data_IF_326878019324
#
_entry.id   IF_326878019324
#
_cell.length_a   1.000
_cell.length_b   1.000
_cell.length_c   1.000
_cell.angle_alpha   90.00
_cell.angle_beta   90.00
_cell.angle_gamma   90.00
#
_symmetry.space_group_name_H-M   'P 1'
#
loop_
_entity.id
_entity.type
_entity.pdbx_description
1 polymer ?
#
# COMPACT_ATOMS: atom_id res chain seq x y z
N UNK A 1 -39.10 -32.17 1.44
CA UNK A 1 -37.52 -32.00 1.13
C UNK A 1 -37.47 -31.02 -0.35
N UNK A 2 -37.32 -29.83 -0.15
CA UNK A 2 -36.61 -28.93 -1.19
C UNK A 2 -36.05 -27.93 -0.14
N UNK A 3 -34.67 -28.04 0.04
CA UNK A 3 -33.99 -27.45 0.76
C UNK A 3 -33.67 -26.26 -0.47
N UNK A 4 -34.46 -25.13 -0.40
CA UNK A 4 -34.04 -23.69 -0.80
C UNK A 4 -32.75 -23.00 -0.39
N UNK A 5 -31.60 -23.19 -1.34
CA UNK A 5 -30.54 -23.03 -1.28
C UNK A 5 -30.84 -21.50 -0.73
N UNK A 6 -30.28 -20.90 0.18
CA UNK A 6 -30.01 -19.62 0.81
C UNK A 6 -28.74 -18.82 -0.08
N UNK A 7 -29.36 -17.63 -1.35
CA UNK A 7 -28.27 -17.34 -2.23
C UNK A 7 -27.19 -16.48 -0.52
N UNK A 8 -26.32 -16.81 -1.00
CA UNK A 8 -25.17 -16.21 -0.02
C UNK A 8 -24.81 -14.61 -0.59
N UNK A 9 -25.33 -14.02 0.65
CA UNK A 9 -25.53 -12.29 0.29
C UNK A 9 -24.45 -11.62 0.16
N UNK A 10 -23.61 -11.55 -0.89
CA UNK A 10 -22.61 -10.23 -1.32
C UNK A 10 -23.33 -9.32 -1.04
N UNK A 11 -23.96 -8.58 -0.32
CA UNK A 11 -23.61 -7.30 0.37
C UNK A 11 -22.42 -6.81 0.27
N UNK A 12 -21.79 -6.69 -0.61
CA UNK A 12 -20.65 -5.23 -0.46
C UNK A 12 -21.35 -4.05 -0.86
N UNK A 13 -22.05 -3.82 0.08
CA UNK A 13 -22.45 -1.76 0.46
C UNK A 13 -21.38 -1.34 0.69
N UNK A 14 -20.22 -1.73 0.41
CA UNK A 14 -18.98 -0.83 0.34
C UNK A 14 -18.62 0.41 -0.46
N UNK A 15 -19.57 1.33 0.06
CA UNK A 15 -19.49 2.75 -0.69
C UNK A 15 -17.99 3.13 -0.62
N UNK A 16 -17.56 2.70 -1.62
CA UNK A 16 -15.75 2.82 -1.70
C UNK A 16 -15.44 4.69 -2.00
N UNK A 17 -16.93 5.24 -2.40
CA UNK A 17 -16.90 6.79 -2.18
C UNK A 17 -16.49 7.56 -0.59
N UNK A 18 -16.80 6.96 0.52
CA UNK A 18 -16.80 6.94 1.67
C UNK A 18 -15.47 7.20 2.29
N UNK A 19 -14.25 5.82 1.96
CA UNK A 19 -13.21 5.70 1.90
C UNK A 19 -12.12 6.62 1.24
N UNK A 20 -11.08 7.57 2.36
CA UNK A 20 -10.19 8.09 2.08
C UNK A 20 -9.20 7.34 1.09
N UNK A 21 -8.78 8.21 -0.16
CA UNK A 21 -7.66 7.50 -1.16
C UNK A 21 -6.24 8.32 0.11
N UNK A 22 -5.23 7.24 -0.19
CA UNK A 22 -3.73 7.54 0.64
C UNK A 22 -3.07 7.43 -0.59
N UNK A 23 -1.68 7.85 -0.83
CA UNK A 23 -0.42 7.62 -1.49
C UNK A 23 0.33 6.71 -1.09
N UNK A 24 0.91 5.17 -1.21
CA UNK A 24 1.77 4.84 -0.87
C UNK A 24 2.87 5.22 -1.93
N UNK A 25 4.03 5.50 -1.83
CA UNK A 25 5.26 5.13 -2.28
C UNK A 25 5.82 4.15 -2.16
N UNK A 26 6.26 3.71 -3.60
CA UNK A 26 6.89 2.28 -3.50
C UNK A 26 8.57 2.53 -4.87
N UNK A 27 9.06 1.73 -3.93
CA UNK A 27 10.37 1.96 -4.88
C UNK A 27 11.09 0.27 -4.62
N UNK A 28 11.05 0.13 -6.24
CA UNK A 28 11.62 -1.27 -6.10
C UNK A 28 12.81 -1.32 -7.05
N UNK A 29 14.08 -2.33 -6.07
CA UNK A 29 14.92 -2.39 -6.78
C UNK A 29 15.19 -3.44 -8.39
N UNK A 30 16.19 -2.66 -9.18
CA UNK A 30 16.22 -3.99 -10.45
C UNK A 30 16.87 -4.89 -9.80
N UNK A 31 17.37 -4.92 -9.01
CA UNK A 31 18.50 -5.71 -8.35
C UNK A 31 17.83 -6.94 -7.33
N UNK A 32 18.11 -8.42 -8.46
CA UNK A 32 16.82 -9.42 -7.91
C UNK A 32 16.61 -9.84 -6.24
N UNK A 33 17.61 -9.28 -5.41
CA UNK A 33 17.93 -9.67 -4.41
C UNK A 33 17.40 -9.02 -2.90
N UNK A 34 17.08 -7.82 -3.46
CA UNK A 34 16.28 -6.50 -2.61
C UNK A 34 15.22 -5.96 -2.45
N UNK A 35 14.48 -6.01 -1.43
CA UNK A 35 13.35 -6.03 -1.19
C UNK A 35 12.80 -4.69 -1.20
N UNK A 36 11.33 -5.05 -2.03
CA UNK A 36 10.60 -3.50 -2.50
C UNK A 36 10.32 -2.77 -0.85
N UNK A 37 10.57 -1.51 -0.99
CA UNK A 37 10.07 -0.42 -0.49
C UNK A 37 9.09 -0.17 -0.56
N UNK A 38 8.00 0.28 0.72
CA UNK A 38 6.52 1.05 0.30
C UNK A 38 7.00 2.05 1.32
N UNK A 39 6.19 2.49 1.16
CA UNK A 39 6.74 3.88 2.40
C UNK A 39 4.99 5.00 2.29
N UNK A 40 4.78 5.54 3.91
CA UNK A 40 3.91 6.61 3.72
C UNK A 40 4.38 7.31 4.92
N UNK A 41 4.05 8.48 4.43
CA UNK A 41 4.71 9.64 4.97
C UNK A 41 3.28 10.74 5.47
N UNK A 42 2.93 11.26 7.20
CA UNK A 42 2.06 11.89 7.40
C UNK A 42 2.65 13.43 6.87
N UNK A 43 1.60 14.22 6.87
CA UNK A 43 1.75 15.71 6.46
C UNK A 43 2.53 15.99 7.99
N UNK A 44 3.50 17.09 7.87
CA UNK A 44 4.30 17.66 9.12
C UNK A 44 2.82 18.73 10.22
N UNK A 45 2.03 19.30 9.65
CA UNK A 45 1.09 19.87 10.08
C UNK A 45 0.23 18.60 11.54
N UNK A 46 0.66 17.39 11.07
CA UNK A 46 -0.19 16.52 11.87
C UNK A 46 0.30 16.38 13.39
N UNK A 47 -0.23 16.14 14.49
CA UNK A 47 0.49 15.66 16.16
C UNK A 47 1.08 15.29 16.06
N UNK A 48 1.69 13.95 15.41
CA UNK A 48 2.77 12.94 15.47
C UNK A 48 2.69 13.03 13.87
N UNK A 49 4.45 12.75 13.99
CA UNK A 49 5.19 12.08 12.78
C UNK A 49 5.56 10.77 12.82
N UNK A 50 4.04 10.15 12.18
CA UNK A 50 4.16 8.55 11.84
C UNK A 50 4.41 8.61 10.22
N UNK A 51 5.28 7.61 9.93
CA UNK A 51 5.08 7.24 8.81
C UNK A 51 5.21 5.09 8.50
N UNK A 52 4.65 4.85 7.75
CA UNK A 52 4.79 3.21 7.57
C UNK A 52 6.50 3.31 6.14
N UNK A 53 6.56 2.00 7.20
CA UNK A 53 7.74 1.92 6.13
C UNK A 53 7.51 0.30 5.63
N UNK A 54 6.96 -0.42 4.81
CA UNK A 54 7.72 -2.42 4.22
C UNK A 54 8.49 -2.21 3.89
N UNK A 55 9.29 -3.31 4.10
CA UNK A 55 9.68 -4.13 3.50
C UNK A 55 9.44 -5.57 3.07
N UNK A 56 9.13 -5.55 1.49
CA UNK A 56 8.45 -6.93 0.89
C UNK A 56 9.50 -7.44 -0.37
N UNK A 57 8.96 -8.82 -0.01
CA UNK A 57 9.46 -9.33 -1.43
C UNK A 57 8.36 -9.17 -3.00
N UNK A 58 7.54 -8.10 -3.00
CA UNK A 58 6.67 -7.79 -3.80
C UNK A 58 7.56 -7.48 -4.77
N UNK A 59 6.96 -8.01 -6.02
CA UNK A 59 6.95 -7.91 -7.65
C UNK A 59 6.71 -6.79 -8.40
N UNK A 60 7.13 -5.81 -9.46
CA UNK A 60 6.84 -4.91 -10.24
C UNK A 60 5.33 -5.43 -10.46
N UNK A 61 5.67 -6.55 -11.19
CA UNK A 61 4.32 -7.04 -11.50
C UNK A 61 2.95 -7.50 -10.38
N UNK A 62 3.32 -7.20 -9.65
CA UNK A 62 2.00 -7.60 -8.20
C UNK A 62 1.76 -6.41 -7.86
N UNK A 63 2.74 -4.81 -8.14
CA UNK A 63 2.23 -3.78 -8.09
C UNK A 63 1.51 -2.94 -8.58
N UNK A 64 1.59 -3.73 -9.97
CA UNK A 64 0.92 -3.09 -11.23
C UNK A 64 -0.26 -3.73 -11.39
N UNK A 65 -0.46 -4.82 -10.08
CA UNK A 65 -2.18 -5.15 -10.57
C UNK A 65 -2.99 -4.31 -9.70
N UNK A 66 -2.64 -2.93 -8.93
CA UNK A 66 -3.29 -2.42 -8.38
C UNK A 66 -3.91 -1.01 -9.33
N UNK A 67 -5.22 -1.12 -9.48
CA UNK A 67 -5.77 0.31 -10.65
C UNK A 67 -4.82 1.55 -10.57
N UNK A 68 -4.62 2.18 -9.98
CA UNK A 68 -3.82 3.52 -9.24
C UNK A 68 -2.74 3.47 -9.66
N UNK A 69 -1.94 2.25 -10.27
CA UNK A 69 -0.67 2.28 -10.36
C UNK A 69 -0.25 3.37 -10.96
N UNK A 70 0.72 4.15 -11.12
CA UNK A 70 1.49 5.56 -11.52
C UNK A 70 3.18 4.87 -11.89
N UNK A 71 3.99 4.62 -12.70
CA UNK A 71 4.85 4.84 -12.90
C UNK A 71 5.97 5.54 -13.42
N UNK A 72 6.96 5.97 -12.27
CA UNK A 72 7.88 7.26 -12.35
C UNK A 72 8.82 6.74 -13.43
N UNK A 73 9.03 5.44 -13.62
CA UNK A 73 10.77 4.62 -14.21
C UNK A 73 11.66 5.02 -13.44
N UNK A 74 12.89 4.15 -13.77
CA UNK A 74 13.68 3.98 -13.07
C UNK A 74 14.79 4.76 -12.67
N UNK A 75 15.21 5.39 -11.81
CA UNK A 75 16.33 5.88 -11.20
C UNK A 75 17.20 5.52 -10.51
N UNK A 76 18.60 6.10 -10.81
CA UNK A 76 19.57 5.74 -9.75
C UNK A 76 19.82 6.32 -8.69
N UNK A 77 20.03 5.67 -7.66
CA UNK A 77 20.18 6.16 -6.27
C UNK A 77 21.75 5.67 -6.36
N UNK A 78 22.92 6.39 -5.08
CA UNK A 78 23.80 6.25 -5.13
C UNK A 78 24.09 5.41 -3.98
N UNK A 79 25.14 4.46 -4.36
CA UNK A 79 25.32 3.15 -3.48
C UNK A 79 25.72 3.50 -2.25
N UNK A 80 26.43 4.70 -1.90
CA UNK A 80 27.19 5.14 -0.35
C UNK A 80 25.58 5.25 0.23
N UNK A 81 24.46 5.36 -0.29
CA UNK A 81 23.33 5.86 0.26
C UNK A 81 23.37 4.55 1.74
N UNK A 82 23.01 4.80 3.14
CA UNK A 82 22.71 3.73 4.00
C UNK A 82 21.49 2.57 3.82
N UNK A 83 20.39 2.61 2.65
CA UNK A 83 19.93 1.87 2.80
C UNK A 83 18.59 2.85 1.86
N UNK A 84 17.10 2.59 1.24
CA UNK A 84 16.33 2.67 0.38
C UNK A 84 15.70 3.83 0.94
N UNK A 85 15.13 3.28 2.48
CA UNK A 85 14.39 3.66 3.73
C UNK A 85 14.48 4.95 3.77
N UNK A 86 15.94 4.97 4.51
CA UNK A 86 16.83 6.18 5.29
C UNK A 86 17.27 7.26 4.31
N UNK A 87 17.17 6.98 2.97
CA UNK A 87 17.67 7.78 1.66
C UNK A 87 16.22 8.19 1.35
N UNK A 88 15.10 7.96 1.42
CA UNK A 88 13.75 8.44 1.01
C UNK A 88 13.41 9.42 1.84
N UNK A 89 13.40 8.46 3.02
CA UNK A 89 12.66 9.40 4.61
C UNK A 89 13.69 10.77 4.49
N UNK A 90 15.02 11.10 4.07
CA UNK A 90 15.56 12.25 4.06
C UNK A 90 15.41 12.73 3.41
N UNK A 91 14.59 12.90 1.77
CA UNK A 91 14.68 13.46 0.35
C UNK A 91 12.87 13.69 0.67
N UNK A 92 12.57 13.57 1.59
CA UNK A 92 11.06 13.61 2.16
C UNK A 92 11.01 14.92 3.01
N UNK A 93 11.97 14.61 4.30
CA UNK A 93 12.13 15.68 5.11
C UNK A 93 12.68 16.93 4.49
N UNK A 94 13.67 16.95 3.62
CA UNK A 94 14.25 18.04 2.85
C UNK A 94 13.53 18.93 2.03
N UNK A 95 12.55 17.84 1.09
CA UNK A 95 11.52 18.76 0.15
C UNK A 95 10.27 19.46 1.26
N UNK A 96 10.06 18.37 2.46
CA UNK A 96 8.92 19.14 2.97
C UNK A 96 7.84 18.67 2.42
N UNK A 97 7.49 17.48 1.83
CA UNK A 97 6.53 16.55 1.05
C UNK A 97 5.79 15.72 2.51
N UNK A 98 4.75 15.16 1.34
CA UNK A 98 3.89 14.49 2.22
C UNK A 98 3.28 13.66 1.53
N UNK A 99 2.55 12.24 1.94
CA UNK A 99 1.90 11.46 0.75
C UNK A 99 0.19 11.92 0.65
N UNK A 100 0.18 12.89 1.31
CA UNK A 100 -1.16 13.44 0.90
C UNK A 100 -1.28 14.82 0.53
N UNK A 101 -0.16 15.22 -0.30
CA UNK A 101 0.75 15.69 -0.95
C UNK A 101 0.15 15.29 -2.66
N UNK A 102 -0.52 15.65 -3.51
CA UNK A 102 -0.79 14.84 -4.52
C UNK A 102 0.12 14.85 -5.84
N UNK A 103 1.55 15.51 -5.63
CA UNK A 103 2.75 15.90 -6.54
C UNK A 103 3.78 14.90 -5.68
N UNK A 104 3.74 14.79 -4.55
CA UNK A 104 4.87 13.94 -3.54
C UNK A 104 5.58 13.10 -4.38
N UNK A 105 5.60 12.78 -5.22
CA UNK A 105 6.18 10.98 -6.35
C UNK A 105 6.88 11.93 -7.10
N UNK A 106 6.28 13.37 -7.31
CA UNK A 106 6.27 13.74 -8.70
C UNK A 106 7.61 15.03 -8.71
N UNK A 107 7.57 15.39 -7.18
CA UNK A 107 8.33 16.37 -6.68
C UNK A 107 9.36 15.59 -6.22
N UNK A 108 9.66 14.24 -5.56
CA UNK A 108 10.55 13.12 -5.59
C UNK A 108 11.36 12.86 -6.21
N UNK A 109 10.50 12.41 -7.34
CA UNK A 109 11.13 11.58 -8.53
C UNK A 109 11.98 12.83 -9.66
N UNK A 110 11.41 14.37 -9.51
CA UNK A 110 12.31 15.65 -9.69
C UNK A 110 13.56 16.09 -8.81
N UNK A 111 13.77 15.90 -7.37
CA UNK A 111 14.60 16.18 -7.15
C UNK A 111 15.63 15.46 -7.23
N UNK A 112 15.49 13.64 -7.34
CA UNK A 112 16.41 12.89 -7.70
C UNK A 112 17.10 12.98 -8.81
N UNK A 113 16.42 13.49 -10.31
CA UNK A 113 16.55 13.77 -11.49
C UNK A 113 17.36 14.72 -11.52
N UNK A 114 17.18 16.06 -10.72
CA UNK A 114 18.04 17.18 -10.51
C UNK A 114 18.91 17.12 -9.41
N UNK A 115 18.94 16.03 -8.28
CA UNK A 115 19.85 15.88 -7.94
C UNK A 115 21.46 15.14 -8.63
N UNK A 116 21.41 15.04 -9.89
CA UNK A 116 22.72 14.05 -11.12
C UNK A 116 23.72 13.59 -9.93
N UNK A 117 23.37 12.46 -9.35
CA UNK A 117 24.27 11.43 -9.82
C UNK A 117 25.33 12.56 -10.35
N UNK A 118 26.76 12.39 -8.91
CA UNK A 118 28.20 12.62 -9.93
C UNK A 118 28.79 11.28 -10.46
N UNK A 119 28.39 11.82 -11.86
CA UNK A 119 29.28 10.45 -12.51
C UNK A 119 28.49 9.45 -12.90
N UNK A 120 28.34 9.56 -14.43
CA UNK A 120 28.08 7.66 -14.87
C UNK A 120 29.78 6.74 -14.38
N UNK A 121 29.93 6.57 -12.77
CA UNK A 121 30.15 5.71 -12.93
C UNK A 121 29.29 4.31 -12.46
N UNK A 122 28.84 3.43 -12.82
CA UNK A 122 28.27 2.33 -12.41
C UNK A 122 28.17 1.68 -10.99
N UNK A 123 28.08 2.87 -10.12
CA UNK A 123 27.85 2.50 -8.64
C UNK A 123 27.05 3.09 -7.89
N UNK A 124 25.58 2.98 -8.15
CA UNK A 124 24.38 3.35 -7.59
C UNK A 124 23.12 2.29 -8.01
N UNK A 125 22.33 2.09 -7.14
CA UNK A 125 20.98 0.93 -6.99
C UNK A 125 20.45 1.73 -8.15
N UNK A 126 19.85 1.05 -9.07
CA UNK A 126 18.61 1.02 -10.03
C UNK A 126 17.71 0.81 -9.20
N UNK A 127 16.30 1.96 -9.06
CA UNK A 127 14.98 1.26 -8.95
C UNK A 127 14.46 1.77 -9.68
N UNK A 128 13.10 1.32 -9.59
CA UNK A 128 12.03 1.47 -10.51
C UNK A 128 11.25 2.29 -9.61
N UNK A 129 10.63 3.32 -9.55
CA UNK A 129 9.68 4.23 -8.88
C UNK A 129 8.28 4.37 -9.08
N UNK A 130 7.33 3.67 -8.15
CA UNK A 130 6.06 3.73 -8.32
C UNK A 130 5.07 4.26 -7.62
N UNK A 131 4.23 5.06 -7.78
CA UNK A 131 3.11 5.08 -6.69
C UNK A 131 1.71 4.55 -6.50
N UNK A 132 1.03 3.94 -5.59
CA UNK A 132 0.05 3.55 -5.65
C UNK A 132 -1.19 4.53 -4.74
N UNK A 133 -2.62 4.37 -4.85
CA UNK A 133 -3.44 4.37 -3.94
C UNK A 133 -3.93 3.61 -3.38
N UNK A 134 -4.40 3.87 -1.86
CA UNK A 134 -4.80 2.89 -0.92
C UNK A 134 -6.08 3.86 -0.46
N UNK A 135 -7.13 2.96 -0.07
CA UNK A 135 -8.54 3.09 0.03
C UNK A 135 -8.84 3.11 1.91
N UNK A 136 -8.27 4.34 2.74
CA UNK A 136 -8.76 4.22 4.43
C UNK A 136 -9.93 4.11 4.54
N UNK A 137 -10.35 4.70 6.05
CA UNK A 137 -11.10 5.19 6.86
C UNK A 137 -11.18 6.52 6.72
N UNK A 138 -12.15 6.60 6.93
CA UNK A 138 -12.49 8.06 6.30
C UNK A 138 -12.40 9.08 7.52
N UNK A 139 -12.09 8.63 8.85
CA UNK A 139 -11.45 9.13 10.38
C UNK A 139 -9.92 9.81 9.53
N UNK A 140 -9.32 9.82 8.75
CA UNK A 140 -8.27 10.78 8.42
C UNK A 140 -6.89 10.23 9.01
N UNK A 141 -6.49 9.32 9.64
CA UNK A 141 -5.77 8.79 10.24
C UNK A 141 -5.38 7.40 9.54
N UNK A 142 -4.58 7.19 8.94
CA UNK A 142 -4.43 6.01 8.47
C UNK A 142 -3.65 5.06 9.36
N UNK A 143 -2.73 5.68 10.16
CA UNK A 143 -2.48 5.15 11.86
C UNK A 143 -2.17 5.56 12.91
N UNK A 144 -3.71 5.35 13.45
CA UNK A 144 -3.75 5.72 14.68
C UNK A 144 -2.30 5.26 15.54
N UNK A 145 -2.29 6.07 16.86
CA UNK A 145 -1.70 5.30 17.73
C UNK A 145 -1.70 4.31 18.21
N UNK A 146 -1.06 2.95 18.48
CA UNK A 146 -1.34 1.90 19.06
C UNK A 146 -1.81 1.13 18.15
N UNK A 147 -2.34 1.59 16.93
CA UNK A 147 -2.77 0.34 15.53
C UNK A 147 -2.05 0.03 15.13
N UNK A 148 -2.31 -1.76 14.26
CA UNK A 148 -1.79 -2.06 13.25
C UNK A 148 -2.57 -1.98 12.13
N UNK A 149 -1.63 -2.54 10.80
CA UNK A 149 -2.41 -2.37 9.42
C UNK A 149 -3.07 -3.28 9.46
N UNK A 150 -4.45 -3.75 8.65
CA UNK A 150 -4.64 -4.97 7.72
C UNK A 150 -5.03 -4.10 6.36
N UNK A 151 -4.97 -5.37 5.54
CA UNK A 151 -4.96 -4.56 3.62
C UNK A 151 -6.31 -6.27 3.48
N UNK A 152 -6.81 -5.86 2.43
CA UNK A 152 -7.57 -6.60 1.45
C UNK A 152 -7.32 -5.86 0.33
N UNK A 153 -7.61 -6.86 -0.44
CA UNK A 153 -8.10 -6.45 -2.17
C UNK A 153 -9.34 -6.38 -2.58
N UNK A 154 -10.03 -5.44 -3.70
CA UNK A 154 -11.22 -5.70 -3.77
C UNK A 154 -11.29 -5.60 -5.20
N UNK A 155 -12.11 -5.78 -6.44
CA UNK A 155 -11.98 -5.40 -7.72
C UNK A 155 -13.53 -4.88 -8.11
N UNK A 156 -13.58 -3.57 -7.38
CA UNK A 156 -14.85 -2.95 -7.51
C UNK A 156 -15.77 -3.29 -9.14
N UNK A 157 -14.69 -2.70 -10.19
CA UNK A 157 -15.30 -3.22 -11.66
C UNK A 157 -15.69 -4.40 -11.95
N UNK A 158 -15.69 -5.20 -11.34
CA UNK A 158 -16.00 -7.09 -11.58
C UNK A 158 -17.72 -6.97 -11.68
N UNK A 159 -18.29 -7.90 -12.61
CA UNK A 159 -19.19 -8.23 -12.15
C UNK A 159 -20.03 -8.62 -10.78
N UNK A 160 -19.01 -9.41 -10.28
CA UNK A 160 -19.14 -9.89 -8.97
C UNK A 160 -19.07 -9.23 -7.93
N UNK A 161 -18.49 -8.10 -7.44
CA UNK A 161 -17.35 -7.26 -7.07
C UNK A 161 -16.40 -8.00 -6.04
N UNK A 162 -15.78 -8.81 -6.42
CA UNK A 162 -14.65 -9.63 -6.11
C UNK A 162 -14.27 -8.93 -5.26
N UNK A 163 -13.28 -9.68 -3.65
CA UNK A 163 -12.42 -9.22 -2.94
C UNK A 163 -11.86 -10.28 -2.13
N UNK A 164 -11.05 -9.77 -1.55
CA UNK A 164 -10.16 -11.15 -0.87
C UNK A 164 -10.89 -10.98 0.76
N UNK A 165 -9.50 -11.57 1.58
CA UNK A 165 -9.71 -11.48 3.08
C UNK A 165 -8.69 -10.75 3.74
N UNK A 166 -8.71 -9.44 4.94
CA UNK A 166 -8.49 -9.01 5.84
C UNK A 166 -7.13 -9.96 6.04
N UNK A 167 -5.76 -9.49 5.81
CA UNK A 167 -4.34 -9.87 6.20
C UNK A 167 -3.65 -8.71 6.65
N UNK A 168 -2.90 -9.26 7.89
CA UNK A 168 -1.77 -8.14 8.24
C UNK A 168 -0.47 -8.08 7.04
N UNK A 169 -0.60 -8.71 5.62
CA UNK A 169 0.48 -9.04 5.09
C UNK A 169 0.33 -7.96 3.47
N UNK A 170 0.55 -6.83 3.39
CA UNK A 170 0.19 -6.61 1.54
C UNK A 170 0.48 -7.30 0.86
N UNK A 171 1.92 -8.06 1.49
CA UNK A 171 2.88 -9.27 0.40
C UNK A 171 1.29 -10.56 -0.05
N UNK A 172 0.70 -10.76 1.27
CA UNK A 172 -0.26 -11.71 1.00
C UNK A 172 -1.55 -11.53 0.06
N UNK A 173 -1.90 -9.82 -0.24
CA UNK A 173 -2.54 -9.44 0.42
C UNK A 173 -2.97 -9.40 -1.46
N UNK A 174 -1.69 -8.94 -2.11
CA UNK A 174 -1.51 -8.65 -3.33
C UNK A 174 -1.28 -10.17 -4.17
N UNK A 175 -0.47 -11.02 -3.32
CA UNK A 175 -0.26 -12.66 -3.99
C UNK A 175 -1.90 -13.04 -4.49
N UNK A 176 -2.63 -12.84 -3.18
CA UNK A 176 -4.22 -13.66 -3.57
C UNK A 176 -4.90 -12.93 -4.62
N UNK A 177 -4.80 -11.75 -4.42
CA UNK A 177 -5.02 -10.78 -6.09
C UNK A 177 -5.00 -11.10 -7.15
N UNK A 178 -3.37 -11.34 -7.54
CA UNK A 178 -2.94 -11.73 -8.39
C UNK A 178 -3.47 -13.88 -8.71
N UNK A 179 -3.40 -14.62 -7.80
CA UNK A 179 -4.12 -15.31 -8.19
C UNK A 179 -5.79 -15.35 -8.36
N UNK A 180 -6.42 -14.39 -7.98
CA UNK A 180 -7.76 -14.32 -7.87
C UNK A 180 -8.97 -13.26 -8.95
N UNK A 181 -7.96 -12.58 -8.95
CA UNK A 181 -8.55 -11.09 -9.31
C UNK A 181 -7.90 -10.48 -10.50
N UNK A 182 -6.77 -10.63 -10.61
CA UNK A 182 -5.66 -9.85 -11.51
C UNK A 182 -5.65 -8.41 -11.65
N UNK A 183 -5.33 -8.20 -13.14
CA UNK A 183 -5.59 -6.47 -12.67
C UNK A 183 -6.50 -5.64 -12.72
N UNK A 184 -6.32 -4.75 -12.05
CA UNK A 184 -7.73 -3.45 -11.96
C UNK A 184 -8.06 -3.96 -10.31
N UNK A 185 -7.00 -4.10 -9.51
CA UNK A 185 -7.50 -4.41 -8.02
C UNK A 185 -7.45 -3.10 -7.29
N UNK A 186 -8.44 -2.41 -6.49
CA UNK A 186 -8.13 -1.33 -5.42
C UNK A 186 -7.56 -2.08 -4.18
N UNK A 187 -6.76 -1.55 -3.06
CA UNK A 187 -6.13 -2.02 -1.81
C UNK A 187 -6.74 -1.28 -1.01
N UNK A 188 -8.07 -2.02 0.01
CA UNK A 188 -8.50 -1.57 1.35
C UNK A 188 -7.39 -1.45 2.29
N UNK A 189 -7.67 -0.67 3.16
CA UNK A 189 -6.54 -0.61 4.47
C UNK A 189 -7.17 -0.26 5.50
N UNK A 190 -7.30 -0.57 7.01
CA UNK A 190 -7.49 -0.25 8.17
C UNK A 190 -6.63 -0.41 9.34
N UNK A 191 -6.94 0.38 10.22
CA UNK A 191 -6.38 0.47 11.60
C UNK A 191 -7.07 -0.28 12.04
N UNK A 192 -6.61 -1.56 13.06
CA UNK A 192 -6.64 -2.72 13.39
C UNK A 192 -6.31 -2.55 15.27
N UNK A 193 -6.44 -2.89 16.22
CA UNK A 193 -6.36 -2.46 17.48
C UNK A 193 -5.66 -4.26 17.62
N UNK A 194 -4.70 -4.12 18.67
CA UNK A 194 -3.80 -5.05 18.80
C UNK A 194 -5.49 -6.45 18.73
N UNK A 195 -5.80 -6.16 19.33
CA UNK A 195 -6.84 -8.04 19.73
C UNK A 195 -7.16 -8.23 17.87
N UNK A 196 -7.68 -7.73 17.64
CA UNK A 196 -7.88 -8.04 15.89
C UNK A 196 -7.45 -7.96 15.27
N UNK A 197 -5.74 -7.58 15.23
CA UNK A 197 -4.98 -7.60 14.62
C UNK A 197 -4.26 -9.25 15.18
N UNK A 198 -4.15 -9.76 16.15
CA UNK A 198 -3.95 -10.91 16.25
C UNK A 198 -4.72 -12.33 16.30
N UNK A 199 -5.90 -11.86 16.20
CA UNK A 199 -7.02 -12.70 15.24
C UNK A 199 -6.80 -12.91 13.93
N UNK A 200 -6.17 -12.05 12.95
CA UNK A 200 -6.29 -12.09 11.90
C UNK A 200 -4.94 -12.69 11.37
N UNK A 201 -3.95 -12.61 12.12
CA UNK A 201 -2.77 -13.62 12.45
C UNK A 201 -3.11 -14.73 12.35
N UNK A 202 -3.78 -15.30 13.63
CA UNK A 202 -3.93 -16.10 14.09
C UNK A 202 -4.82 -17.15 13.04
N UNK A 203 -5.09 -16.81 11.93
CA UNK A 203 -6.01 -16.90 10.93
C UNK A 203 -7.38 -17.41 11.45
N UNK A 204 -7.61 -16.62 12.20
CA UNK A 204 -9.24 -16.68 12.64
C UNK A 204 -10.00 -15.90 12.01
N UNK A 205 -10.84 -15.78 10.91
CA UNK A 205 -11.80 -15.44 10.38
C UNK A 205 -13.04 -14.89 10.95
N UNK A 206 -13.48 -13.67 10.97
CA UNK A 206 -13.79 -13.17 11.94
C UNK A 206 -15.39 -13.90 11.53
N UNK A 207 -15.79 -14.43 12.84
CA UNK A 207 -17.18 -15.39 12.55
C UNK A 207 -18.20 -13.51 12.94
N UNK A 208 -18.89 -13.43 11.80
CA UNK A 208 -19.82 -12.46 11.92
C UNK A 208 -20.69 -13.00 12.56
N UNK A 209 -20.86 -12.73 13.83
CA UNK A 209 -21.83 -12.91 15.38
C UNK A 209 -22.95 -12.56 14.45
N UNK A 210 -23.97 -13.13 14.42
CA UNK A 210 -25.70 -12.92 13.82
C UNK A 210 -26.16 -12.16 15.29
N UNK A 211 -26.07 -10.66 15.54
CA UNK A 211 -26.89 -10.28 16.51
C UNK A 211 -28.40 -10.30 15.17
N UNK A 212 -29.67 -10.58 15.67
CA UNK A 212 -30.10 -10.30 17.55
C UNK A 212 -30.68 -9.04 17.18
N UNK A 213 -31.62 -8.65 16.84
CA UNK A 213 -33.02 -8.44 17.44
C UNK A 213 -34.19 -8.57 16.38
#
# INVERSE_FOLDING_TARGET
>A
MQQKSPSLGFKLDLDLRKLRPYTLFVAIPTTSNSSTFVGYWKPSSSTSRSHIQLHTPLKLAQIQLVDSCEDFGVMCIPAHELGLADFFQRQIESLEISSQDAEMTSKLVASLRGSKAGNASGDGVEVNILSITILGDENGDLVPEGCKLLWRWVKPHSQYCKSGFWDCSLTKVLVDAEWNAGKGVSILVKAAEEEEYDRVLQGEKKAESPFQT
#
